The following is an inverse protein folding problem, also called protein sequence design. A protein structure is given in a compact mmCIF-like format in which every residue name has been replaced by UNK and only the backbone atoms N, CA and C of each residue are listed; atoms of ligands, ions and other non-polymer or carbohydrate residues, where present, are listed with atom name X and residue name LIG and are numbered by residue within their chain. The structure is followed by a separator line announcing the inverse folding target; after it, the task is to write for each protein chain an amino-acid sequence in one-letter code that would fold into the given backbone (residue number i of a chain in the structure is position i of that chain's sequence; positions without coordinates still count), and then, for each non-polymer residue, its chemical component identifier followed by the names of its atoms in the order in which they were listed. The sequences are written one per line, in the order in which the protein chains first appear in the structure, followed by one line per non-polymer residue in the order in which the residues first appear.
data_IF_021884825085
#
_entry.id   IF_021884825085
#
_cell.length_a   1.000
_cell.length_b   1.000
_cell.length_c   1.000
_cell.angle_alpha   90.00
_cell.angle_beta   90.00
_cell.angle_gamma   90.00
#
_symmetry.space_group_name_H-M   'P 1'
#
loop_
_entity.id
_entity.type
_entity.pdbx_description
1 polymer ?
#
# COMPACT_ATOMS: atom_id res chain seq x y z
N UNK A 1 3.48 -5.72 -9.62
CA UNK A 1 1.73 -5.68 -9.07
C UNK A 1 0.63 -4.65 -9.15
N UNK A 2 1.16 -3.18 -8.88
CA UNK A 2 0.42 -2.10 -8.90
C UNK A 2 0.19 -1.77 -10.19
N UNK A 3 -0.01 -2.43 -11.12
CA UNK A 3 -0.03 -1.73 -12.65
C UNK A 3 -1.63 -0.94 -12.74
N UNK A 4 -1.97 0.15 -12.97
CA UNK A 4 -3.02 0.96 -13.17
C UNK A 4 -3.64 1.34 -11.90
N UNK A 5 -3.01 0.94 -11.03
CA UNK A 5 -3.74 1.42 -9.46
C UNK A 5 -2.24 3.01 -8.92
N UNK A 6 -1.52 3.31 -9.84
CA UNK A 6 -1.46 4.79 -9.29
C UNK A 6 -2.26 5.79 -8.95
N UNK A 7 -2.58 6.29 -7.93
CA UNK A 7 -2.91 7.69 -7.99
C UNK A 7 -4.15 7.21 -6.82
N UNK A 8 -4.74 5.90 -6.76
CA UNK A 8 -5.78 5.30 -6.28
C UNK A 8 -5.79 5.31 -4.87
N UNK A 9 -6.89 5.90 -3.98
CA UNK A 9 -6.54 5.92 -2.20
C UNK A 9 -8.05 5.00 -1.74
N UNK A 10 -7.29 4.40 -1.06
CA UNK A 10 -8.56 3.22 -0.87
C UNK A 10 -8.51 2.79 0.83
N UNK A 11 -9.22 2.35 1.63
CA UNK A 11 -8.32 1.62 2.59
C UNK A 11 -8.04 0.21 2.41
N UNK A 12 -7.23 -0.59 3.75
CA UNK A 12 -6.68 -1.44 3.68
C UNK A 12 -6.47 -1.88 5.06
N UNK A 13 -6.58 -3.48 5.07
CA UNK A 13 -5.95 -4.21 6.81
C UNK A 13 -4.86 -3.51 7.01
N UNK A 14 -4.64 -3.30 7.98
CA UNK A 14 -3.37 -3.10 8.98
C UNK A 14 -3.16 -3.66 10.07
N UNK A 15 -2.28 -4.99 10.58
CA UNK A 15 -2.20 -5.45 11.64
C UNK A 15 -0.68 -6.13 11.84
N UNK A 16 0.11 -5.30 12.14
CA UNK A 16 1.41 -5.57 12.67
C UNK A 16 1.91 -4.67 13.83
N UNK A 17 2.88 -5.21 15.03
CA UNK A 17 3.44 -4.21 15.98
C UNK A 17 4.78 -4.12 15.32
N UNK A 18 5.57 -4.27 14.56
CA UNK A 18 6.59 -4.02 13.80
C UNK A 18 7.05 -3.55 12.22
N UNK A 19 5.55 -2.73 11.78
CA UNK A 19 5.93 -2.38 10.64
C UNK A 19 6.47 -1.16 10.77
N UNK A 20 7.23 -0.31 11.41
CA UNK A 20 7.57 1.18 10.92
C UNK A 20 8.64 0.49 10.24
N UNK A 21 9.04 1.14 9.11
CA UNK A 21 10.17 1.11 8.10
C UNK A 21 11.37 2.38 9.12
N UNK A 22 12.72 1.49 9.03
CA UNK A 22 13.65 2.33 9.51
C UNK A 22 15.29 1.87 8.59
N UNK A 23 15.67 3.37 8.19
CA UNK A 23 16.83 3.46 7.13
C UNK A 23 18.08 4.03 8.12
N UNK A 24 19.10 2.72 7.27
CA UNK A 24 20.15 3.04 8.28
C UNK A 24 21.29 3.45 7.94
N UNK A 25 21.22 3.85 6.28
CA UNK A 25 22.47 4.03 5.39
C UNK A 25 22.16 5.09 4.24
N UNK A 26 20.45 5.58 4.41
CA UNK A 26 20.40 6.36 3.52
C UNK A 26 19.09 7.04 4.21
N UNK A 27 19.08 8.27 3.71
CA UNK A 27 17.28 9.37 4.76
C UNK A 27 16.17 8.80 3.68
N UNK A 28 14.96 8.48 4.53
CA UNK A 28 14.03 8.54 3.47
C UNK A 28 13.68 9.06 2.62
N UNK A 29 14.71 10.36 2.18
CA UNK A 29 14.28 11.03 0.76
C UNK A 29 14.93 10.55 -0.15
N UNK A 30 15.97 9.98 0.10
CA UNK A 30 16.60 9.30 -0.67
C UNK A 30 16.23 7.78 -1.35
N UNK A 31 15.36 7.21 -0.51
CA UNK A 31 14.65 6.24 -0.39
C UNK A 31 13.04 6.58 -1.50
N UNK A 32 12.80 7.85 -1.16
CA UNK A 32 12.09 8.66 -2.21
C UNK A 32 11.93 9.02 -3.48
N UNK A 33 13.60 9.62 -3.43
CA UNK A 33 13.93 9.83 -5.38
C UNK A 33 14.22 8.63 -5.61
N UNK A 34 14.53 7.20 -5.21
CA UNK A 34 14.20 5.93 -5.46
C UNK A 34 13.66 5.46 -6.79
N UNK A 35 12.45 6.08 -6.65
CA UNK A 35 11.51 5.44 -7.15
C UNK A 35 10.48 4.10 -6.92
N UNK A 36 11.44 3.51 -6.10
CA UNK A 36 10.72 1.78 -4.96
C UNK A 36 9.92 2.02 -4.25
N UNK A 37 9.47 3.35 -3.70
CA UNK A 37 8.21 3.69 -3.11
C UNK A 37 6.96 3.10 -3.91
N UNK A 38 6.06 2.89 -2.97
CA UNK A 38 5.14 2.04 -4.21
C UNK A 38 3.40 1.93 -3.50
N UNK A 39 3.59 1.82 -1.85
CA UNK A 39 2.43 2.28 -1.21
C UNK A 39 3.27 3.16 0.16
N UNK A 40 2.00 4.09 0.07
CA UNK A 40 2.00 4.98 1.74
C UNK A 40 0.75 5.68 2.11
N UNK A 41 0.78 5.24 3.36
CA UNK A 41 -0.28 5.87 4.49
C UNK A 41 -0.63 7.58 4.16
N UNK A 42 -1.50 7.99 4.22
CA UNK A 42 -2.24 9.23 3.60
C UNK A 42 -3.36 9.45 4.57
N UNK A 43 -3.70 10.53 5.16
CA UNK A 43 -4.72 11.27 6.16
C UNK A 43 -5.70 11.13 4.93
N UNK A 44 -7.05 11.23 5.64
CA UNK A 44 -8.36 11.47 5.38
C UNK A 44 -8.86 12.37 3.91
N UNK A 45 -7.57 13.34 3.71
CA UNK A 45 -7.86 14.44 3.00
C UNK A 45 -6.75 13.91 1.54
N UNK A 46 -5.87 12.82 1.68
CA UNK A 46 -5.09 11.88 0.71
C UNK A 46 -3.57 12.65 0.60
N UNK A 47 -3.42 13.53 1.43
CA UNK A 47 -1.92 13.45 1.97
C UNK A 47 -1.27 12.60 2.85
N UNK A 48 0.36 12.09 1.99
CA UNK A 48 1.15 11.40 3.08
C UNK A 48 1.30 12.39 4.21
N UNK A 49 1.37 11.26 5.23
CA UNK A 49 1.23 11.37 6.77
C UNK A 49 2.42 10.28 7.79
N UNK A 50 2.48 11.32 8.58
CA UNK A 50 3.39 10.67 9.57
C UNK A 50 2.38 10.36 10.87
N UNK A 51 1.12 10.90 11.23
CA UNK A 51 0.14 11.45 12.50
C UNK A 51 -0.42 9.98 12.19
N UNK A 52 -0.11 9.52 14.11
CA UNK A 52 -1.06 8.68 14.44
C UNK A 52 -2.69 8.86 14.40
N UNK A 53 -3.46 7.54 14.30
CA UNK A 53 -3.31 6.50 13.70
C UNK A 53 -3.29 6.41 11.85
N UNK A 54 -3.55 7.52 11.90
CA UNK A 54 -3.30 7.63 10.38
C UNK A 54 -2.59 6.79 9.65
N UNK A 55 -1.53 6.91 9.78
CA UNK A 55 0.03 6.44 9.40
C UNK A 55 -0.24 5.55 10.88
N UNK A 56 -0.31 3.89 11.19
CA UNK A 56 0.03 3.50 12.11
C UNK A 56 1.38 3.02 12.97
N UNK A 57 2.33 3.29 12.31
CA UNK A 57 3.77 2.85 12.75
C UNK A 57 4.38 3.64 12.60
N UNK A 58 4.53 4.74 11.86
CA UNK A 58 5.65 6.09 11.99
C UNK A 58 6.52 6.27 11.19
N UNK A 59 5.94 5.36 10.03
CA UNK A 59 7.44 5.49 9.28
C UNK A 59 6.87 6.32 8.33
N UNK A 60 8.22 7.22 8.14
CA UNK A 60 9.02 8.24 7.63
C UNK A 60 7.61 8.51 5.94
N UNK A 61 7.25 9.72 6.15
CA UNK A 61 6.68 10.32 4.78
C UNK A 61 5.61 8.87 4.30
N UNK A 62 4.84 8.57 5.36
CA UNK A 62 4.03 7.38 5.20
C UNK A 62 4.13 6.16 4.43
N UNK A 63 5.09 5.95 3.87
CA UNK A 63 6.08 4.60 3.58
C UNK A 63 5.66 2.94 3.53
N UNK A 64 5.04 2.59 3.40
CA UNK A 64 4.58 1.37 3.80
C UNK A 64 4.60 -0.04 2.93
N UNK A 65 5.14 0.35 1.84
CA UNK A 65 5.51 -0.98 0.60
C UNK A 65 6.58 -0.04 -0.23
N UNK A 66 7.31 -0.81 -0.77
CA UNK A 66 8.30 -0.86 -1.70
C UNK A 66 8.02 -1.92 -3.10
N UNK A 67 8.79 -1.62 -3.96
CA UNK A 67 9.01 -2.61 -5.39
C UNK A 67 10.86 -2.30 -5.33
N UNK A 68 11.32 -3.49 -6.15
CA UNK A 68 12.42 -3.82 -6.73
C UNK A 68 12.78 -2.60 -8.26
N UNK A 69 13.70 -2.50 -8.82
CA UNK A 69 14.30 -1.42 -9.82
C UNK A 69 13.24 -2.28 -10.69
N UNK A 70 13.19 -3.42 -11.24
CA UNK A 70 12.55 -4.01 -12.55
C UNK A 70 11.12 -4.48 -11.79
N UNK A 71 10.32 -4.33 -10.88
CA UNK A 71 9.12 -4.23 -10.70
C UNK A 71 8.25 -5.73 -10.47
N UNK A 72 9.02 -6.86 -10.49
CA UNK A 72 8.51 -7.98 -10.67
C UNK A 72 8.95 -8.77 -8.54
N UNK A 73 8.75 -7.55 -7.67
CA UNK A 73 9.08 -7.63 -6.35
C UNK A 73 8.94 -6.56 -5.64
N UNK A 74 7.79 -6.76 -5.00
CA UNK A 74 6.94 -6.21 -4.38
C UNK A 74 6.84 -6.76 -2.89
N UNK A 75 6.98 -6.20 -1.84
CA UNK A 75 6.89 -6.09 -0.39
C UNK A 75 6.33 -4.93 0.26
N UNK A 76 4.73 -5.07 1.17
CA UNK A 76 3.92 -4.40 2.00
C UNK A 76 4.06 -4.78 3.04
N UNK A 77 3.62 -4.10 3.85
CA UNK A 77 3.09 -4.81 5.77
C UNK A 77 1.67 -4.47 5.22
N UNK A 78 1.17 -3.64 5.26
CA UNK A 78 -0.74 -3.50 4.92
C UNK A 78 -1.00 -5.46 4.16
N UNK A 79 -2.34 -5.94 4.67
CA UNK A 79 -2.98 -7.28 4.28
C UNK A 79 -3.81 -7.09 3.06
N UNK A 80 -3.46 -6.88 1.89
CA UNK A 80 -4.61 -6.71 0.77
C UNK A 80 -5.24 -8.14 0.21
N UNK A 81 -5.02 -9.12 0.82
CA UNK A 81 -5.32 -10.60 0.90
C UNK A 81 -6.35 -10.88 1.88
N UNK A 82 -6.15 -9.81 2.86
CA UNK A 82 -7.50 -9.80 3.79
C UNK A 82 -8.90 -8.98 3.48
N UNK A 83 -8.59 -8.70 2.48
CA UNK A 83 -9.79 -7.26 1.86
C UNK A 83 -9.58 -7.39 0.31
N UNK A 84 -9.33 -8.15 -0.15
CA UNK A 84 -9.63 -8.65 -1.72
C UNK A 84 -11.14 -8.56 -2.05
N UNK A 85 -12.20 -8.77 -1.04
CA UNK A 85 -13.53 -8.97 -1.53
C UNK A 85 -14.06 -7.86 -0.64
N UNK A 86 -15.30 -7.19 -1.19
CA UNK A 86 -16.12 -5.94 -0.70
C UNK A 86 -16.25 -6.17 0.78
N UNK A 87 -17.15 -7.37 0.65
CA UNK A 87 -17.27 -7.88 2.13
C UNK A 87 -16.67 -7.75 3.28
N UNK A 88 -15.56 -8.10 3.45
CA UNK A 88 -14.31 -7.90 4.42
C UNK A 88 -13.38 -6.97 4.49
N UNK A 89 -14.22 -5.55 3.92
CA UNK A 89 -13.63 -4.20 4.29
C UNK A 89 -15.03 -3.64 5.67
N UNK A 90 -14.14 -3.44 6.29
CA UNK A 90 -14.76 -2.54 7.73
C UNK A 90 -15.92 -1.63 7.31
N UNK A 91 -15.32 -1.14 6.25
CA UNK A 91 -16.25 0.16 6.03
C UNK A 91 -15.61 -0.12 4.23
N UNK A 92 -16.73 0.54 3.05
CA UNK A 92 -16.50 0.80 1.90
C UNK A 92 -17.55 1.59 1.12
N UNK A 93 -17.18 2.24 0.03
CA UNK A 93 -18.95 2.47 -1.02
C UNK A 93 -19.96 1.34 -1.23
N UNK A 94 -21.08 1.97 -0.87
CA UNK A 94 -22.38 0.94 -1.42
C UNK A 94 -22.42 0.13 -2.45
N UNK A 95 -21.56 1.36 -3.43
CA UNK A 95 -21.79 0.44 -5.24
C UNK A 95 -20.56 -0.98 -5.50
N UNK A 96 -19.56 -0.86 -4.56
CA UNK A 96 -18.96 -1.82 -4.73
C UNK A 96 -19.83 -3.32 -4.56
N UNK A 97 -19.18 -4.08 -5.52
CA UNK A 97 -20.10 -4.90 -5.80
C UNK A 97 -19.24 -6.34 -5.31
N UNK A 98 -18.40 -7.79 -5.39
CA UNK A 98 -17.77 -8.48 -5.15
C UNK A 98 -16.09 -7.91 -5.03
N UNK A 99 -15.94 -7.65 -5.53
CA UNK A 99 -14.52 -7.22 -5.58
C UNK A 99 -14.20 -5.91 -4.76
N UNK A 100 -13.36 -6.01 -3.86
CA UNK A 100 -12.78 -4.65 -3.52
C UNK A 100 -11.30 -4.72 -4.80
N UNK A 101 -11.10 -2.77 -4.55
CA UNK A 101 -9.77 -2.87 -5.45
C UNK A 101 -8.63 -3.40 -5.15
N UNK A 102 -8.38 -4.10 -4.04
CA UNK A 102 -7.19 -4.83 -4.14
C UNK A 102 -6.82 -6.16 -4.62
N UNK A 103 -8.21 -6.68 -4.89
CA UNK A 103 -8.17 -7.77 -5.85
C UNK A 103 -7.42 -7.49 -7.37
N UNK A 104 -7.47 -6.12 -7.54
CA UNK A 104 -6.30 -6.08 -9.17
C UNK A 104 -4.89 -6.54 -8.55
N UNK A 105 -4.72 -6.06 -7.41
CA UNK A 105 -2.86 -6.42 -7.40
C UNK A 105 -3.09 -8.40 -7.86
N UNK A 106 -3.61 -9.21 -7.88
CA UNK A 106 -3.76 -10.41 -7.81
C UNK A 106 -3.69 -10.72 -9.65
N UNK A 107 -4.77 -9.65 -9.98
CA UNK A 107 -5.12 -10.15 -11.11
C UNK A 107 -4.12 -9.45 -11.79
N UNK A 108 -3.56 -8.58 -11.79
CA UNK A 108 -2.38 -7.61 -12.70
C UNK A 108 -0.95 -8.73 -12.13
N UNK A 109 -0.65 -10.09 -11.26
CA UNK A 109 0.39 -10.83 -10.93
C UNK A 109 0.05 -11.73 -12.02
N UNK A 110 -1.61 -12.49 -12.25
CA UNK A 110 -1.84 -13.30 -13.01
C UNK A 110 -1.42 -13.08 -14.87
N UNK A 111 -1.68 -11.25 -14.71
CA UNK A 111 -1.90 -11.28 -16.03
C UNK A 111 -0.54 -11.07 -16.88
N UNK A 112 0.02 -10.84 -15.52
CA UNK A 112 1.96 -10.32 -16.13
C UNK A 112 2.33 -11.67 -16.84
N UNK A 113 2.02 -13.09 -16.47
CA UNK A 113 2.72 -14.60 -16.46
C UNK A 113 1.91 -15.01 -17.95
N UNK A 114 1.12 -14.36 -18.56
CA UNK A 114 -0.02 -14.77 -19.28
C UNK A 114 -1.07 -15.71 -19.19
#
# INVERSE_FOLDING_TARGET
FLQGMAGSIMPIAVAHGEGCIETVSCNSTDLEKSGLVSLRYVDNYGKPTETYPLNPNGSENGITGLCNNDGRFTIMMPHPERVFMAVQNSWHPDDWQEDAPWMRMFRNARKWFG
#
